data_IF_728524851339
#
_entry.id   IF_728524851339
#
_cell.length_a   1.000
_cell.length_b   1.000
_cell.length_c   1.000
_cell.angle_alpha   90.00
_cell.angle_beta   90.00
_cell.angle_gamma   90.00
#
_symmetry.space_group_name_H-M   'P 1'
#
loop_
_entity.id
_entity.type
_entity.pdbx_description
1 polymer ?
#
# COMPACT_ATOMS: atom_id res chain seq x y z
N UNK A 1 57.61 -30.44 -24.97
CA UNK A 1 57.48 -28.79 -25.52
C UNK A 1 56.36 -28.14 -24.41
N UNK A 2 56.82 -27.23 -23.44
CA UNK A 2 55.56 -26.36 -23.12
C UNK A 2 54.86 -25.29 -23.79
N UNK A 3 53.61 -25.94 -23.77
CA UNK A 3 52.51 -25.48 -24.18
C UNK A 3 52.15 -23.93 -23.50
N UNK A 4 51.62 -23.07 -24.60
CA UNK A 4 50.89 -22.12 -23.69
C UNK A 4 49.89 -22.63 -22.44
N UNK A 5 49.83 -22.05 -21.35
CA UNK A 5 49.00 -22.32 -20.45
C UNK A 5 47.68 -22.51 -20.53
N UNK A 6 46.72 -23.13 -20.23
CA UNK A 6 45.49 -23.14 -20.61
C UNK A 6 44.40 -23.19 -19.28
N UNK A 7 43.95 -22.58 -19.04
CA UNK A 7 42.66 -22.51 -18.00
C UNK A 7 42.05 -23.53 -17.86
N UNK A 8 42.23 -24.52 -17.20
CA UNK A 8 42.13 -25.85 -17.07
C UNK A 8 42.05 -26.07 -15.76
N UNK A 9 42.60 -25.88 -14.83
CA UNK A 9 43.38 -26.63 -12.98
C UNK A 9 44.51 -26.93 -13.69
N UNK A 10 45.10 -26.94 -14.53
CA UNK A 10 46.21 -28.07 -15.12
C UNK A 10 47.46 -27.45 -15.39
N UNK A 11 48.67 -27.44 -14.55
CA UNK A 11 49.67 -26.84 -15.57
C UNK A 11 50.26 -27.74 -16.62
N UNK A 12 50.14 -26.44 -17.62
CA UNK A 12 50.36 -27.07 -19.20
C UNK A 12 51.57 -26.83 -19.57
N UNK A 13 52.20 -25.92 -19.31
CA UNK A 13 53.28 -25.38 -19.79
C UNK A 13 54.82 -26.02 -18.34
N UNK A 14 54.60 -26.63 -17.75
CA UNK A 14 54.90 -27.40 -16.43
C UNK A 14 56.32 -26.62 -15.90
N UNK A 15 55.73 -25.78 -15.30
CA UNK A 15 56.39 -24.53 -14.50
C UNK A 15 56.43 -24.47 -13.07
N UNK A 16 55.30 -25.52 -12.82
CA UNK A 16 55.07 -25.96 -11.08
C UNK A 16 54.22 -24.50 -10.60
N UNK A 17 53.38 -23.63 -11.21
CA UNK A 17 52.56 -22.86 -11.21
C UNK A 17 51.17 -23.78 -12.21
N UNK A 18 49.97 -23.04 -11.93
CA UNK A 18 48.76 -23.55 -12.57
C UNK A 18 47.82 -22.55 -12.85
N UNK A 19 47.53 -22.44 -14.00
CA UNK A 19 47.02 -21.08 -14.96
C UNK A 19 47.14 -19.62 -13.85
N UNK A 20 48.20 -19.95 -14.22
CA UNK A 20 49.06 -18.75 -13.42
C UNK A 20 49.04 -17.06 -14.63
N UNK A 21 49.09 -17.78 -15.69
CA UNK A 21 48.87 -16.18 -17.07
C UNK A 21 47.25 -15.44 -17.06
N UNK A 22 46.30 -16.63 -15.93
CA UNK A 22 45.05 -15.99 -16.02
C UNK A 22 44.88 -15.59 -14.39
N UNK A 23 46.04 -15.51 -13.84
CA UNK A 23 45.61 -14.21 -12.39
C UNK A 23 45.67 -12.67 -13.07
N UNK A 24 45.87 -12.08 -13.92
CA UNK A 24 45.49 -11.05 -13.69
C UNK A 24 44.27 -10.66 -14.84
N UNK A 25 43.37 -12.01 -15.24
CA UNK A 25 41.57 -12.20 -15.15
C UNK A 25 41.54 -12.04 -13.88
N UNK A 26 42.35 -12.22 -12.57
CA UNK A 26 41.33 -12.24 -11.26
C UNK A 26 41.15 -13.75 -10.88
N UNK A 27 41.65 -14.75 -11.43
CA UNK A 27 41.77 -15.97 -11.40
C UNK A 27 41.60 -16.30 -9.91
N UNK A 28 40.56 -16.89 -8.43
CA UNK A 28 41.05 -16.73 -7.33
C UNK A 28 40.20 -15.99 -6.69
N UNK A 29 39.86 -14.73 -7.65
CA UNK A 29 39.40 -12.95 -6.69
C UNK A 29 37.52 -13.57 -6.26
N UNK A 30 37.28 -13.14 -5.41
CA UNK A 30 35.73 -12.79 -4.95
C UNK A 30 35.33 -11.94 -6.41
N UNK A 31 34.26 -12.65 -6.72
CA UNK A 31 32.92 -12.00 -7.41
C UNK A 31 32.38 -11.96 -6.73
N UNK A 32 31.32 -10.78 -7.15
CA UNK A 32 29.35 -10.77 -7.21
C UNK A 32 28.25 -10.69 -8.19
N UNK A 33 27.65 -11.42 -8.57
CA UNK A 33 27.01 -10.97 -9.56
C UNK A 33 25.79 -11.34 -9.50
N UNK A 34 24.36 -10.86 -9.92
CA UNK A 34 22.79 -9.97 -9.86
C UNK A 34 22.99 -8.98 -9.08
N UNK A 35 21.77 -8.34 -8.94
CA UNK A 35 21.97 -6.95 -8.25
C UNK A 35 20.58 -7.57 -6.89
N UNK A 36 20.54 -6.74 -5.94
CA UNK A 36 19.12 -7.03 -5.00
C UNK A 36 19.31 -7.79 -3.90
N UNK A 37 17.86 -9.10 -4.18
CA UNK A 37 17.75 -10.02 -3.76
C UNK A 37 18.58 -11.25 -3.98
N UNK A 38 18.94 -11.10 -5.68
CA UNK A 38 19.77 -11.89 -6.33
C UNK A 38 21.30 -12.06 -6.38
N UNK A 39 21.79 -10.63 -5.43
CA UNK A 39 23.35 -10.98 -5.49
C UNK A 39 23.93 -12.11 -4.70
N UNK A 40 24.87 -12.93 -5.86
CA UNK A 40 25.09 -14.08 -5.25
C UNK A 40 27.13 -13.97 -5.54
N UNK A 41 27.90 -14.38 -3.78
CA UNK A 41 29.16 -14.21 -4.01
C UNK A 41 29.97 -15.33 -4.41
N UNK A 42 30.91 -15.44 -5.40
CA UNK A 42 31.30 -16.71 -5.84
C UNK A 42 33.13 -16.13 -5.70
N UNK A 43 33.86 -17.04 -6.63
CA UNK A 43 34.91 -17.26 -6.68
C UNK A 43 35.36 -17.30 -8.81
N UNK A 44 36.12 -16.21 -8.66
CA UNK A 44 36.54 -16.52 -10.19
C UNK A 44 37.13 -17.37 -10.47
N UNK A 45 36.80 -17.99 -11.53
CA UNK A 45 37.28 -19.56 -11.93
C UNK A 45 37.38 -19.61 -13.00
N UNK A 46 37.66 -20.78 -14.08
CA UNK A 46 38.12 -21.24 -15.39
C UNK A 46 36.58 -21.50 -15.75
N UNK A 47 36.24 -20.37 -16.67
CA UNK A 47 34.68 -20.70 -17.38
C UNK A 47 35.18 -21.24 -19.04
N UNK A 48 36.30 -21.60 -19.13
CA UNK A 48 36.61 -22.12 -20.61
C UNK A 48 38.39 -21.91 -20.94
N UNK A 49 38.89 -22.51 -21.95
CA UNK A 49 39.91 -22.76 -22.51
C UNK A 49 41.31 -21.62 -22.10
N UNK A 50 40.48 -20.20 -22.34
CA UNK A 50 40.86 -18.81 -22.04
C UNK A 50 39.88 -17.79 -21.53
N UNK A 51 39.00 -17.97 -20.72
CA UNK A 51 38.43 -17.44 -19.60
C UNK A 51 37.90 -17.79 -18.51
N UNK A 52 37.89 -16.54 -17.79
CA UNK A 52 37.44 -16.34 -16.12
C UNK A 52 36.60 -15.94 -16.06
N UNK A 53 35.59 -16.26 -15.54
CA UNK A 53 33.94 -15.93 -14.91
C UNK A 53 33.84 -16.69 -13.34
N UNK A 54 32.89 -15.68 -12.92
CA UNK A 54 32.28 -16.18 -11.56
C UNK A 54 31.56 -17.67 -11.30
N UNK A 55 32.14 -18.11 -10.54
CA UNK A 55 31.89 -19.85 -10.60
C UNK A 55 30.54 -19.80 -10.06
N UNK A 56 29.49 -18.79 -9.76
CA UNK A 56 27.81 -18.10 -9.03
C UNK A 56 27.13 -18.24 -10.27
N UNK A 57 26.36 -18.27 -10.20
CA UNK A 57 25.19 -17.66 -11.11
C UNK A 57 24.19 -16.92 -10.01
N UNK A 58 23.92 -15.15 -10.76
CA UNK A 58 22.62 -14.93 -9.89
C UNK A 58 21.34 -15.53 -9.03
N UNK A 59 21.01 -15.22 -7.76
CA UNK A 59 20.20 -15.82 -7.20
C UNK A 59 18.81 -16.15 -8.17
N UNK A 60 18.07 -16.79 -8.18
CA UNK A 60 15.95 -16.70 -8.45
C UNK A 60 15.44 -15.87 -8.18
N UNK A 61 14.86 -14.39 -8.93
CA UNK A 61 14.20 -13.68 -8.21
C UNK A 61 13.13 -14.25 -6.96
N UNK A 62 12.86 -13.81 -5.91
CA UNK A 62 12.38 -13.89 -4.70
C UNK A 62 10.31 -13.83 -4.81
N UNK A 63 10.33 -12.97 -6.23
CA UNK A 63 9.09 -12.70 -5.99
C UNK A 63 8.75 -11.47 -7.08
N UNK A 64 8.07 -10.29 -6.79
CA UNK A 64 7.69 -8.86 -7.20
C UNK A 64 8.15 -7.76 -6.03
N UNK A 65 8.08 -6.98 -5.85
CA UNK A 65 8.54 -6.09 -4.85
C UNK A 65 8.22 -6.06 -3.76
N UNK A 66 8.45 -6.35 -2.56
CA UNK A 66 7.68 -5.91 -1.22
C UNK A 66 7.88 -4.34 -1.20
N UNK A 67 6.86 -3.81 -0.50
CA UNK A 67 6.24 -2.39 -0.49
C UNK A 67 7.56 -2.38 0.79
N UNK A 68 8.14 -1.28 0.37
CA UNK A 68 9.06 -0.53 1.41
C UNK A 68 10.45 -1.15 2.49
N UNK A 69 10.67 -2.28 1.81
CA UNK A 69 11.86 -3.05 2.20
C UNK A 69 12.62 -2.79 1.52
N UNK A 70 12.97 -1.55 0.88
CA UNK A 70 14.35 -1.39 0.62
C UNK A 70 15.18 -2.43 -0.69
N UNK A 71 14.45 -3.08 -0.91
CA UNK A 71 15.46 -4.50 -1.71
C UNK A 71 14.84 -4.89 -2.97
N UNK A 72 15.87 -4.83 -4.06
CA UNK A 72 15.36 -5.27 -5.26
C UNK A 72 14.99 -6.85 -5.32
N UNK A 73 13.88 -7.73 -4.90
CA UNK A 73 13.53 -8.99 -4.91
C UNK A 73 13.05 -9.29 -6.03
N UNK A 74 12.99 -8.88 -7.13
CA UNK A 74 12.72 -9.18 -8.59
C UNK A 74 13.65 -9.33 -8.82
N UNK A 75 15.03 -8.70 -9.18
CA UNK A 75 16.30 -8.59 -9.76
C UNK A 75 16.06 -7.58 -10.70
N UNK A 76 15.15 -6.82 -10.57
CA UNK A 76 15.16 -5.53 -12.03
C UNK A 76 15.90 -4.41 -11.94
N UNK A 77 16.66 -4.03 -11.35
CA UNK A 77 17.27 -3.28 -10.70
C UNK A 77 17.10 -1.91 -10.52
N UNK A 78 15.93 -2.30 -9.90
CA UNK A 78 14.61 -1.20 -8.75
C UNK A 78 14.57 -1.69 -7.49
N UNK A 79 13.68 -0.36 -6.95
CA UNK A 79 13.48 -0.82 -5.73
C UNK A 79 12.24 -0.20 -5.27
N UNK A 80 12.11 -1.07 -4.81
CA UNK A 80 10.44 -1.09 -4.19
C UNK A 80 9.22 -1.07 -5.08
N UNK A 81 9.23 -1.28 -6.32
CA UNK A 81 9.01 -0.99 -7.57
C UNK A 81 6.92 -1.52 -7.05
N UNK A 82 6.09 -1.15 -8.26
CA UNK A 82 4.93 -1.63 -8.18
C UNK A 82 3.86 -0.86 -7.21
N UNK A 83 4.02 -0.36 -6.09
CA UNK A 83 3.70 0.23 -5.48
C UNK A 83 3.74 1.71 -5.19
N UNK A 84 3.18 2.50 -6.59
CA UNK A 84 3.10 3.82 -7.02
C UNK A 84 2.28 4.74 -5.78
N UNK A 85 1.43 4.04 -5.40
CA UNK A 85 0.31 5.05 -4.60
C UNK A 85 0.91 5.35 -3.02
N UNK A 86 1.69 4.38 -2.82
CA UNK A 86 2.28 4.31 -1.27
C UNK A 86 2.75 6.20 -0.81
N UNK A 87 2.09 6.40 0.29
CA UNK A 87 1.97 7.66 0.99
C UNK A 87 0.96 8.76 0.04
N UNK A 88 0.70 8.07 -1.02
CA UNK A 88 -0.71 9.21 -1.32
C UNK A 88 -1.84 9.47 -0.06
N UNK A 89 -2.57 10.43 -0.55
CA UNK A 89 -3.81 10.09 0.30
C UNK A 89 -5.03 9.27 0.04
N UNK A 90 -5.48 8.93 1.00
CA UNK A 90 -6.95 7.87 0.66
C UNK A 90 -7.64 8.17 1.42
N UNK A 91 -8.97 7.76 1.55
CA UNK A 91 -10.62 8.29 2.35
C UNK A 91 -10.95 6.88 2.15
N UNK A 92 -11.70 6.38 3.21
CA UNK A 92 -12.56 5.59 3.50
C UNK A 92 -14.01 6.05 4.62
N UNK A 93 -15.00 5.27 4.39
CA UNK A 93 -16.14 5.58 4.92
C UNK A 93 -17.06 6.81 4.22
N UNK A 94 -18.39 6.56 4.80
CA UNK A 94 -19.56 7.44 4.30
C UNK A 94 -19.77 8.50 5.45
N UNK A 95 -20.69 9.52 4.85
CA UNK A 95 -21.09 10.73 5.90
C UNK A 95 -19.86 11.52 6.84
N UNK A 96 -20.53 11.36 8.11
CA UNK A 96 -19.62 11.99 8.84
C UNK A 96 -18.71 10.62 9.76
N UNK A 97 -18.53 9.53 9.39
CA UNK A 97 -17.59 8.19 9.34
C UNK A 97 -16.50 8.38 8.66
N UNK A 98 -16.73 9.52 7.49
CA UNK A 98 -15.89 9.21 6.52
C UNK A 98 -14.28 9.84 7.15
N UNK A 99 -13.00 9.00 7.33
CA UNK A 99 -11.50 9.11 7.85
C UNK A 99 -11.26 9.74 6.43
N UNK A 100 -9.91 9.95 6.54
CA UNK A 100 -8.86 10.49 5.66
C UNK A 100 -7.40 9.64 6.20
N UNK A 101 -6.98 9.24 5.17
CA UNK A 101 -5.07 8.51 5.95
C UNK A 101 -4.67 8.81 4.26
N UNK A 102 -3.57 7.67 4.62
CA UNK A 102 -2.66 7.78 3.64
C UNK A 102 -2.34 6.22 3.00
N UNK A 103 -2.07 5.76 1.74
CA UNK A 103 -1.42 4.06 1.95
C UNK A 103 -0.45 4.02 1.72
N UNK A 104 -0.42 3.06 3.04
CA UNK A 104 0.95 2.12 3.78
C UNK A 104 1.27 0.86 3.06
N UNK A 105 2.06 0.24 3.40
CA UNK A 105 2.13 -1.57 3.15
C UNK A 105 1.44 -2.19 3.91
N UNK A 106 0.49 -3.11 3.00
CA UNK A 106 0.11 -4.57 3.71
C UNK A 106 0.90 -4.96 4.35
N UNK A 107 0.18 -5.97 5.85
CA UNK A 107 1.45 -6.45 6.76
C UNK A 107 2.51 -7.35 6.64
N UNK A 108 1.92 -7.95 5.21
CA UNK A 108 2.70 -8.95 4.34
C UNK A 108 4.35 -8.31 3.17
N UNK A 109 3.52 -6.67 3.11
CA UNK A 109 4.71 -6.37 2.38
C UNK A 109 4.31 -6.40 0.49
N UNK A 110 2.81 -6.94 0.46
CA UNK A 110 2.76 -7.56 -1.21
C UNK A 110 2.03 -6.54 -1.91
N UNK A 111 1.61 -5.37 -1.01
CA UNK A 111 1.01 -4.45 -1.72
C UNK A 111 0.73 -3.12 -0.71
N UNK A 112 -0.02 -2.49 -0.93
CA UNK A 112 -0.33 -0.90 0.16
C UNK A 112 -2.27 -1.36 -0.01
N UNK A 113 -2.48 -0.92 1.71
CA UNK A 113 -3.74 -0.22 1.58
C UNK A 113 -4.07 1.21 2.65
N UNK A 114 -5.46 1.13 2.35
CA UNK A 114 -5.18 2.74 3.25
C UNK A 114 -5.32 2.72 4.62
N UNK A 115 -4.60 3.58 5.62
CA UNK A 115 -4.49 3.91 6.41
C UNK A 115 -5.97 4.33 7.29
N UNK A 116 -6.88 4.97 6.87
CA UNK A 116 -7.88 5.38 7.06
C UNK A 116 -8.49 4.61 7.63
N UNK A 117 -9.06 4.91 8.94
CA UNK A 117 -10.04 4.57 9.98
C UNK A 117 -11.60 4.73 10.24
N UNK A 118 -12.38 4.65 9.62
CA UNK A 118 -13.74 4.86 9.37
C UNK A 118 -13.84 5.43 10.70
N UNK A 119 -15.16 5.92 11.32
CA UNK A 119 -15.87 6.41 12.92
C UNK A 119 -16.89 5.50 12.72
N UNK A 120 -17.04 4.35 13.39
CA UNK A 120 -18.24 3.66 14.14
C UNK A 120 -19.08 4.69 13.77
N UNK A 121 -20.36 4.16 13.44
CA UNK A 121 -21.27 4.81 12.92
C UNK A 121 -22.78 5.10 14.47
N UNK A 122 -22.53 6.49 14.46
CA UNK A 122 -24.03 6.51 15.64
C UNK A 122 -25.64 7.04 15.09
N UNK A 123 -26.03 6.83 16.21
CA UNK A 123 -27.65 7.37 15.71
C UNK A 123 -27.46 8.81 15.37
N UNK A 124 -28.82 8.89 14.24
CA UNK A 124 -28.91 10.06 13.75
C UNK A 124 -28.91 11.21 14.20
N UNK A 125 -28.23 12.26 14.69
CA UNK A 125 -28.51 13.61 14.88
C UNK A 125 -29.26 14.37 14.23
N UNK A 126 -30.38 15.00 14.69
CA UNK A 126 -31.11 16.10 13.75
C UNK A 126 -30.41 17.00 13.47
N UNK A 127 -28.99 16.69 12.74
CA UNK A 127 -27.77 18.06 12.95
C UNK A 127 -27.14 18.12 11.24
N UNK A 128 -27.76 17.56 10.50
CA UNK A 128 -27.79 17.48 8.25
C UNK A 128 -26.45 17.24 8.28
N UNK A 129 -26.01 16.17 8.79
CA UNK A 129 -25.02 14.94 8.59
C UNK A 129 -25.26 13.37 8.62
N UNK A 130 -24.91 13.03 8.03
CA UNK A 130 -25.14 11.14 7.77
C UNK A 130 -24.12 10.70 9.29
N UNK A 131 -24.98 10.62 10.43
CA UNK A 131 -23.56 10.14 11.52
C UNK A 131 -23.91 8.67 11.69
N UNK A 132 -25.30 8.27 11.06
CA UNK A 132 -25.67 6.64 11.26
C UNK A 132 -24.34 5.80 9.73
N UNK A 133 -24.47 6.59 8.57
CA UNK A 133 -23.26 6.49 7.25
C UNK A 133 -23.84 5.41 6.94
N UNK A 134 -25.11 5.16 6.57
CA UNK A 134 -26.08 4.85 5.83
C UNK A 134 -26.12 5.16 4.47
N UNK A 135 -25.85 6.39 4.56
CA UNK A 135 -25.87 7.37 3.06
C UNK A 135 -27.40 8.48 2.93
N UNK A 136 -27.52 8.10 4.13
CA UNK A 136 -28.91 8.75 3.71
C UNK A 136 -28.63 10.10 5.26
N UNK A 137 -29.18 11.32 5.07
CA UNK A 137 -29.12 12.27 5.88
C UNK A 137 -30.26 13.22 7.15
N UNK A 138 -30.58 12.81 8.37
CA UNK A 138 -31.39 12.53 9.27
C UNK A 138 -32.71 12.14 9.30
N UNK A 139 -32.18 10.65 8.52
CA UNK A 139 -33.81 10.09 7.68
C UNK A 139 -34.79 8.89 9.29
N UNK A 140 -33.88 8.76 10.58
CA UNK A 140 -34.98 8.65 11.41
C UNK A 140 -35.70 8.99 12.45
N UNK A 141 -35.79 10.39 11.70
CA UNK A 141 -36.98 11.70 12.58
C UNK A 141 -38.26 11.55 12.21
N UNK A 142 -39.38 11.36 12.71
CA UNK A 142 -40.95 11.12 12.47
C UNK A 142 -41.04 12.81 12.21
N UNK A 143 -40.94 12.88 10.57
CA UNK A 143 -41.22 14.42 10.12
C UNK A 143 -42.88 14.76 9.73
N UNK A 144 -43.51 13.62 9.79
CA UNK A 144 -44.72 14.08 9.09
C UNK A 144 -46.39 14.25 10.37
N UNK A 145 -45.75 14.19 11.82
CA UNK A 145 -46.63 14.15 13.04
C UNK A 145 -45.89 14.99 13.98
N UNK A 146 -44.65 15.50 13.69
CA UNK A 146 -43.88 15.54 14.97
C UNK A 146 -43.77 17.64 14.58
N UNK A 147 -44.05 17.90 15.78
CA UNK A 147 -44.23 20.28 16.12
C UNK A 147 -42.32 19.96 15.83
N UNK A 148 -41.66 19.40 16.40
CA UNK A 148 -40.26 19.90 16.20
C UNK A 148 -39.61 19.42 15.00
N UNK A 149 -40.04 18.34 14.15
CA UNK A 149 -39.47 18.18 13.37
C UNK A 149 -40.23 18.25 11.85
N UNK A 150 -41.47 19.02 11.61
CA UNK A 150 -42.15 19.15 10.71
C UNK A 150 -41.92 19.02 9.36
N UNK A 151 -42.06 18.03 8.69
CA UNK A 151 -41.97 18.46 7.32
C UNK A 151 -40.35 18.27 6.77
N UNK A 152 -39.35 18.20 7.78
CA UNK A 152 -37.64 17.38 7.78
C UNK A 152 -37.67 17.62 9.38
N UNK A 153 -36.32 17.23 9.45
CA UNK A 153 -35.46 17.75 10.88
C UNK A 153 -35.04 19.02 11.25
N UNK A 154 -35.14 19.11 12.64
CA UNK A 154 -35.42 20.58 13.00
C UNK A 154 -36.00 21.57 12.64
N UNK A 155 -37.06 21.49 11.32
CA UNK A 155 -38.40 22.00 11.54
C UNK A 155 -39.05 22.66 12.72
N UNK A 156 -39.39 22.93 13.34
CA UNK A 156 -39.72 23.28 14.41
C UNK A 156 -40.97 24.16 14.30
N UNK A 157 -41.96 23.92 14.48
CA UNK A 157 -43.52 24.95 14.61
C UNK A 157 -43.60 25.77 15.37
N UNK A 158 -43.34 27.01 15.30
CA UNK A 158 -43.37 28.71 16.49
C UNK A 158 -44.38 29.17 16.06
N UNK A 159 -45.70 29.19 16.53
CA UNK A 159 -47.16 29.68 16.54
C UNK A 159 -47.05 30.42 17.15
N UNK A 160 -47.17 31.86 17.07
CA UNK A 160 -47.39 32.91 18.10
C UNK A 160 -49.06 33.00 18.57
N UNK A 161 -49.07 32.56 19.67
CA UNK A 161 -50.69 32.54 20.79
C UNK A 161 -51.38 31.00 20.44
N UNK A 162 -50.58 30.21 20.03
CA UNK A 162 -51.13 28.83 19.78
C UNK A 162 -50.38 27.83 19.93
N UNK A 163 -51.12 26.61 20.43
CA UNK A 163 -50.57 25.51 20.06
C UNK A 163 -50.06 24.80 19.00
N UNK A 164 -48.85 24.82 18.51
CA UNK A 164 -48.19 24.23 17.37
C UNK A 164 -48.77 22.48 17.32
N UNK A 165 -48.51 22.34 15.98
CA UNK A 165 -49.15 21.03 15.33
C UNK A 165 -48.28 20.57 14.47
N UNK A 166 -48.21 19.15 13.77
CA UNK A 166 -47.82 18.94 12.81
C UNK A 166 -48.98 18.10 11.81
N UNK A 167 -48.86 18.28 10.51
CA UNK A 167 -49.73 17.26 9.79
C UNK A 167 -49.15 16.95 8.31
N UNK A 168 -49.06 15.99 8.01
CA UNK A 168 -48.35 16.00 6.25
C UNK A 168 -46.68 16.10 6.09
N UNK A 169 -46.11 17.09 7.03
CA UNK A 169 -45.30 17.61 6.85
C UNK A 169 -45.17 18.98 7.34
N UNK A 170 -46.63 20.01 7.60
CA UNK A 170 -46.90 21.52 7.68
C UNK A 170 -47.33 21.52 8.97
N UNK A 171 -47.09 22.53 9.23
CA UNK A 171 -47.33 23.25 10.40
C UNK A 171 -48.40 23.70 10.37
N UNK A 172 -49.22 23.62 11.19
CA UNK A 172 -50.76 23.85 11.74
C UNK A 172 -51.06 24.50 12.72
N UNK A 173 -51.89 24.69 12.62
CA UNK A 173 -52.38 25.60 14.45
C UNK A 173 -53.67 24.37 15.13
N UNK A 174 -52.63 23.77 16.15
CA UNK A 174 -53.57 22.94 16.42
C UNK A 174 -54.78 23.46 17.06
N UNK A 175 -54.46 24.57 18.07
CA UNK A 175 -55.16 24.66 19.31
C UNK A 175 -54.84 26.56 19.50
N UNK A 176 -56.01 27.15 19.75
CA UNK A 176 -55.93 29.01 20.07
C UNK A 176 -55.52 28.75 21.61
N UNK A 177 -53.90 29.68 21.48
CA UNK A 177 -53.93 29.83 23.52
C UNK A 177 -55.53 30.85 23.88
N UNK A 178 -55.95 31.00 24.95
CA UNK A 178 -57.06 32.14 25.44
C UNK A 178 -56.12 33.23 25.85
N UNK A 179 -56.30 34.70 25.20
CA UNK A 179 -55.76 35.60 25.69
C UNK A 179 -56.40 37.04 26.54
#
# INVERSE_FOLDING_TARGET
NRGPEVCDTVDNDCDGQVDETFQDQGLGDACMVGTGACAAAGIRACAGPDAVACNVQPGDPAGSDLCGNGIDDDCDGRLDEGHDNLGMPCSEGQGACRANGAFVCTQDGAGTECSARPQAPVDELCNGADDDCDGQVDEDFEVQQDPDNCGRCGRVCDLANAVAGCEAGECIIDSCLEG
#
